data_IF_873081028697
#
_entry.id   IF_873081028697
#
_cell.length_a   1.000
_cell.length_b   1.000
_cell.length_c   1.000
_cell.angle_alpha   90.00
_cell.angle_beta   90.00
_cell.angle_gamma   90.00
#
_symmetry.space_group_name_H-M   'P 1'
#
loop_
_entity.id
_entity.type
_entity.pdbx_description
1 polymer ?
#
# COMPACT_ATOMS: atom_id res chain seq x y z
N UNK A 1 20.61 17.51 -7.14
CA UNK A 1 22.05 17.66 -7.63
C UNK A 1 22.88 16.98 -6.69
N UNK A 2 22.95 15.85 -6.20
CA UNK A 2 24.34 15.60 -5.30
C UNK A 2 25.44 16.09 -5.69
N UNK A 3 25.75 16.72 -5.81
CA UNK A 3 27.19 17.48 -5.64
C UNK A 3 28.87 16.47 -4.92
N UNK A 4 29.12 15.73 -5.36
CA UNK A 4 30.20 15.15 -4.91
C UNK A 4 31.23 15.99 -4.10
N UNK A 5 31.23 17.17 -4.63
CA UNK A 5 32.29 18.36 -4.39
C UNK A 5 32.00 19.14 -2.83
N UNK A 6 30.39 19.33 -2.19
CA UNK A 6 30.35 19.78 -1.19
C UNK A 6 30.11 18.75 0.25
N UNK A 7 30.23 17.70 0.43
CA UNK A 7 30.41 17.11 1.68
C UNK A 7 31.91 16.39 1.89
N UNK A 8 33.09 16.42 0.94
CA UNK A 8 34.25 15.87 0.68
C UNK A 8 34.11 14.52 1.05
N UNK A 9 33.11 13.72 0.83
CA UNK A 9 33.17 12.20 1.37
C UNK A 9 32.57 11.54 0.24
N UNK A 10 33.17 10.76 -0.21
CA UNK A 10 33.35 9.54 -0.85
C UNK A 10 32.23 8.15 -0.86
N UNK A 11 31.02 8.66 -1.61
CA UNK A 11 30.22 7.16 -1.76
C UNK A 11 30.76 6.19 -2.14
N UNK A 12 30.74 5.28 -1.03
CA UNK A 12 30.98 3.67 -0.74
C UNK A 12 29.78 2.97 -1.41
N UNK A 13 30.05 1.55 -1.65
CA UNK A 13 28.91 0.79 -2.02
C UNK A 13 28.11 0.81 -0.95
N UNK A 14 28.24 0.90 -0.19
CA UNK A 14 27.33 0.39 0.94
C UNK A 14 26.41 1.68 1.35
N UNK A 15 27.08 2.64 1.32
CA UNK A 15 26.54 4.35 1.32
C UNK A 15 25.53 4.42 -0.28
N UNK A 16 25.77 3.75 -0.91
CA UNK A 16 24.76 3.45 -2.82
C UNK A 16 23.96 2.84 -2.43
N UNK A 17 23.74 1.60 -1.80
CA UNK A 17 22.95 1.14 -1.19
C UNK A 17 21.92 1.02 -0.51
N UNK A 18 22.03 2.03 0.20
CA UNK A 18 21.23 2.98 1.04
C UNK A 18 20.17 4.11 0.23
N UNK A 19 21.19 4.81 -0.26
CA UNK A 19 20.30 5.88 -0.90
C UNK A 19 19.62 4.97 -1.66
N UNK A 20 20.13 4.06 -2.28
CA UNK A 20 19.23 2.96 -3.94
C UNK A 20 17.97 2.60 -3.20
N UNK A 21 18.22 2.12 -2.16
CA UNK A 21 16.84 1.38 -0.88
C UNK A 21 15.99 2.13 -0.88
N UNK A 22 16.45 3.84 -0.58
CA UNK A 22 15.35 4.85 -0.10
C UNK A 22 14.90 5.61 -1.75
N UNK A 23 15.42 5.66 -2.85
CA UNK A 23 14.52 5.51 -3.87
C UNK A 23 14.23 4.66 -4.29
N UNK A 24 14.40 3.40 -4.41
CA UNK A 24 13.31 2.12 -5.14
C UNK A 24 12.26 1.97 -3.90
N UNK A 25 12.09 2.51 -2.89
CA UNK A 25 11.16 1.91 -2.27
C UNK A 25 10.01 3.58 -2.14
N UNK A 26 10.76 4.70 -1.96
CA UNK A 26 10.07 6.18 -2.53
C UNK A 26 9.08 6.08 -3.66
N UNK A 27 9.70 5.74 -4.79
CA UNK A 27 9.15 5.05 -6.30
C UNK A 27 8.35 3.81 -6.51
N UNK A 28 8.15 3.00 -5.54
CA UNK A 28 7.70 1.73 -5.91
C UNK A 28 8.39 1.03 -6.73
N UNK A 29 9.80 0.69 -6.74
CA UNK A 29 10.52 0.67 -7.90
C UNK A 29 10.88 1.65 -8.86
N UNK A 30 10.54 2.30 -9.15
CA UNK A 30 10.13 3.29 -10.33
C UNK A 30 8.69 3.05 -10.74
N UNK A 31 7.66 2.78 -10.33
CA UNK A 31 6.55 2.69 -10.85
C UNK A 31 5.84 4.11 -10.57
N UNK A 32 6.14 4.48 -9.67
CA UNK A 32 5.46 5.42 -9.52
C UNK A 32 5.53 7.02 -10.26
N UNK A 33 4.56 7.77 -10.04
CA UNK A 33 4.82 9.22 -11.12
C UNK A 33 5.97 10.31 -10.38
N UNK A 34 6.22 9.99 -9.18
CA UNK A 34 6.84 10.87 -8.61
C UNK A 34 9.08 10.80 -9.12
N UNK A 35 8.28 9.49 -10.39
CA UNK A 35 9.86 9.06 -10.69
C UNK A 35 10.11 10.26 -12.29
N UNK A 36 11.40 10.97 -12.18
CA UNK A 36 11.75 11.58 -13.33
C UNK A 36 13.24 11.08 -14.03
N UNK A 37 13.54 12.19 -14.79
CA UNK A 37 14.51 11.55 -15.62
C UNK A 37 15.68 11.62 -14.61
N UNK A 38 15.40 12.92 -13.87
CA UNK A 38 16.91 12.99 -12.68
C UNK A 38 16.83 12.01 -11.28
N UNK A 39 16.35 11.60 -11.28
CA UNK A 39 15.66 9.98 -10.73
C UNK A 39 16.47 8.49 -10.62
N UNK A 40 16.22 8.67 -11.95
CA UNK A 40 17.22 7.52 -13.09
C UNK A 40 18.39 7.50 -13.53
N UNK A 41 18.90 9.01 -13.38
CA UNK A 41 20.31 9.21 -13.49
C UNK A 41 21.06 9.15 -12.07
N UNK A 42 20.69 9.52 -11.00
CA UNK A 42 21.10 9.43 -9.48
C UNK A 42 21.17 8.25 -9.46
N UNK A 43 20.11 7.08 -9.80
CA UNK A 43 19.77 5.82 -9.46
C UNK A 43 21.24 4.83 -10.10
N UNK A 44 21.01 5.44 -11.43
CA UNK A 44 22.51 5.21 -12.15
C UNK A 44 23.66 5.32 -11.69
N UNK A 45 24.28 6.57 -11.43
CA UNK A 45 25.37 6.96 -10.62
C UNK A 45 25.60 5.75 -9.17
N UNK A 46 24.69 5.68 -8.39
CA UNK A 46 24.56 4.79 -7.30
C UNK A 46 24.95 3.72 -7.64
N UNK A 47 24.20 2.75 -8.68
CA UNK A 47 24.59 1.93 -9.52
C UNK A 47 26.32 1.46 -10.01
N UNK A 48 26.49 2.45 -10.58
CA UNK A 48 28.20 2.65 -10.71
C UNK A 48 28.83 2.87 -9.92
N UNK A 49 28.54 3.16 -8.60
CA UNK A 49 29.16 3.38 -6.94
C UNK A 49 29.06 2.15 -6.62
N UNK A 50 28.46 1.00 -7.01
CA UNK A 50 28.27 -0.59 -6.94
C UNK A 50 27.55 -1.02 -5.84
N UNK A 51 25.77 0.21 -5.84
CA UNK A 51 24.77 -0.34 -5.11
C UNK A 51 24.22 -1.33 -5.78
N UNK A 52 23.92 -2.80 -4.93
CA UNK A 52 23.42 -4.17 -5.98
C UNK A 52 21.62 -3.65 -6.01
N UNK A 53 21.38 -3.22 -6.86
CA UNK A 53 19.97 -3.20 -7.36
C UNK A 53 19.13 -4.26 -7.48
N UNK A 54 19.54 -5.19 -8.14
CA UNK A 54 18.94 -6.59 -8.18
C UNK A 54 18.76 -6.90 -6.66
N UNK A 55 19.56 -7.19 -6.35
CA UNK A 55 19.32 -7.89 -4.44
C UNK A 55 18.59 -6.96 -3.37
N UNK A 56 18.71 -5.50 -3.88
CA UNK A 56 17.50 -4.90 -2.90
C UNK A 56 15.96 -4.76 -3.11
N UNK A 57 16.29 -4.49 -4.77
CA UNK A 57 15.16 -5.34 -5.59
C UNK A 57 13.96 -6.34 -5.23
N UNK A 58 14.70 -7.50 -5.26
CA UNK A 58 14.36 -9.00 -4.40
C UNK A 58 13.77 -8.83 -3.16
N UNK A 59 14.63 -8.57 -2.26
CA UNK A 59 14.31 -8.49 -0.71
C UNK A 59 13.34 -7.79 -0.65
N UNK A 60 13.22 -6.39 -1.46
CA UNK A 60 12.11 -5.74 -0.82
C UNK A 60 10.43 -6.40 -1.25
N UNK A 61 10.51 -6.57 -2.64
CA UNK A 61 9.49 -6.62 -3.43
C UNK A 61 9.42 -8.47 -3.85
N UNK A 62 10.22 -9.36 -4.00
CA UNK A 62 10.42 -10.45 -4.13
C UNK A 62 10.38 -11.69 -3.38
N UNK A 63 11.36 -11.73 -2.16
CA UNK A 63 11.06 -12.39 -1.45
C UNK A 63 10.47 -12.43 0.20
N UNK A 64 9.09 -13.16 0.06
CA UNK A 64 8.21 -12.98 0.93
C UNK A 64 7.77 -14.50 1.33
N UNK A 65 7.47 -14.35 2.40
CA UNK A 65 7.85 -15.82 3.22
C UNK A 65 6.38 -16.82 2.61
N UNK A 66 6.09 -17.73 3.08
CA UNK A 66 5.20 -18.75 2.23
C UNK A 66 4.03 -18.15 3.40
N UNK A 67 3.59 -17.76 4.49
CA UNK A 67 2.79 -17.37 5.53
C UNK A 67 2.16 -16.25 4.54
N UNK A 68 2.79 -15.28 4.40
CA UNK A 68 2.15 -13.90 3.38
C UNK A 68 1.42 -14.47 2.10
N UNK A 69 2.40 -15.23 1.39
CA UNK A 69 1.80 -15.50 0.04
C UNK A 69 0.49 -16.33 0.59
N UNK A 70 0.13 -17.15 0.97
CA UNK A 70 -1.13 -17.60 1.50
C UNK A 70 -2.05 -17.16 2.12
N UNK A 71 -1.50 -16.61 2.76
CA UNK A 71 -2.46 -15.54 3.55
C UNK A 71 -3.17 -14.32 2.14
N UNK A 72 -2.29 -13.70 1.21
CA UNK A 72 -2.62 -12.97 0.67
C UNK A 72 -3.65 -13.70 -0.99
N UNK A 73 -3.60 -14.76 -0.95
CA UNK A 73 -4.29 -16.08 -2.09
C UNK A 73 -5.57 -15.65 -1.16
N UNK A 74 -5.83 -16.37 0.27
CA UNK A 74 -6.77 -16.14 0.88
C UNK A 74 -7.38 -14.99 1.01
N UNK A 75 -7.01 -13.71 1.09
CA UNK A 75 -7.55 -13.02 1.74
C UNK A 75 -8.35 -12.10 -0.31
N UNK A 76 -7.19 -12.59 -1.10
CA UNK A 76 -7.66 -11.88 -2.83
C UNK A 76 -8.79 -12.83 -3.15
N UNK A 77 -8.93 -14.17 -2.83
CA UNK A 77 -9.95 -14.95 -3.40
C UNK A 77 -11.26 -14.68 -2.69
N UNK A 78 -11.21 -13.98 -1.80
CA UNK A 78 -12.01 -13.47 -0.80
C UNK A 78 -13.25 -12.19 -1.27
N UNK A 79 -11.98 -10.90 -1.81
CA UNK A 79 -12.21 -10.52 -2.46
C UNK A 79 -14.03 -10.21 -2.98
N UNK A 80 -14.57 -8.71 -2.75
CA UNK A 80 -15.72 -8.25 -3.22
C UNK A 80 -16.07 -7.43 -4.22
N UNK A 81 -16.28 -6.94 -4.91
CA UNK A 81 -16.93 -5.99 -6.04
C UNK A 81 -18.07 -4.88 -5.37
N UNK A 82 -18.19 -4.05 -5.31
CA UNK A 82 -19.27 -3.06 -4.97
C UNK A 82 -19.66 -1.78 -6.15
N UNK A 83 -20.39 -1.36 -6.34
CA UNK A 83 -21.02 -0.10 -6.81
C UNK A 83 -20.61 -0.17 -8.56
N UNK A 84 -20.66 -0.89 -8.83
CA UNK A 84 -20.81 -1.36 -10.66
C UNK A 84 -19.22 -1.66 -10.50
N UNK A 85 -18.13 -2.03 -9.46
CA UNK A 85 -17.08 -2.81 -9.99
C UNK A 85 -16.24 -1.62 -9.38
N UNK A 86 -16.68 -0.38 -8.97
CA UNK A 86 -15.59 1.12 -9.06
C UNK A 86 -14.87 0.82 -7.69
N UNK A 87 -15.58 -0.22 -6.85
CA UNK A 87 -15.10 -0.45 -5.00
C UNK A 87 -14.98 -1.52 -4.98
N UNK A 88 -13.68 -1.93 -5.22
CA UNK A 88 -13.08 -3.18 -4.57
C UNK A 88 -12.48 -3.11 -3.10
N UNK A 89 -13.18 -4.58 -2.00
CA UNK A 89 -13.36 -4.46 -0.71
C UNK A 89 -12.35 -5.85 -0.42
N UNK A 90 -11.54 -5.89 -0.04
CA UNK A 90 -10.41 -6.98 0.91
C UNK A 90 -10.88 -7.15 2.51
N UNK A 91 -11.11 -8.34 3.08
CA UNK A 91 -11.10 -8.18 4.40
C UNK A 91 -9.91 -9.26 4.71
N UNK A 92 -9.49 -9.38 6.71
CA UNK A 92 -8.15 -9.89 6.89
C UNK A 92 -9.06 -9.95 8.29
N UNK A 93 -9.47 -11.19 8.68
CA UNK A 93 -9.86 -11.67 9.76
C UNK A 93 -8.73 -12.13 11.17
N UNK A 94 -9.52 -12.34 12.21
CA UNK A 94 -8.42 -13.03 13.06
C UNK A 94 -8.28 -14.72 12.56
N UNK A 95 -9.47 -15.14 11.47
CA UNK A 95 -9.30 -16.55 11.44
C UNK A 95 -8.62 -16.37 10.39
N UNK A 96 -8.11 -15.74 9.27
CA UNK A 96 -7.21 -15.52 8.30
C UNK A 96 -5.98 -15.58 8.87
N UNK A 97 -5.13 -14.90 9.75
CA UNK A 97 -4.30 -15.05 10.57
C UNK A 97 -4.00 -16.34 11.16
N UNK A 98 -4.86 -17.26 12.01
CA UNK A 98 -4.92 -18.46 12.73
C UNK A 98 -5.01 -19.62 11.42
N UNK A 99 -5.36 -19.30 10.22
CA UNK A 99 -4.73 -20.60 9.68
C UNK A 99 -3.57 -20.30 8.66
N UNK A 100 -3.12 -19.62 8.69
CA UNK A 100 -2.21 -19.16 7.72
C UNK A 100 -0.72 -19.23 8.71
N UNK A 101 -0.89 -18.81 9.65
CA UNK A 101 0.16 -18.18 10.64
C UNK A 101 0.63 -17.11 10.53
N UNK A 102 -0.04 -16.37 9.52
CA UNK A 102 1.03 -15.18 9.11
C UNK A 102 0.31 -13.80 10.41
N UNK A 103 0.72 -13.12 10.45
CA UNK A 103 0.76 -11.82 11.53
C UNK A 103 0.57 -10.89 10.35
N UNK A 104 -0.33 -9.22 11.18
CA UNK A 104 -0.27 -8.22 10.80
C UNK A 104 0.23 -7.76 9.75
N UNK A 105 1.59 -7.22 10.52
CA UNK A 105 2.69 -6.89 9.24
C UNK A 105 2.84 -7.48 8.06
N UNK A 106 2.32 -8.64 8.04
CA UNK A 106 2.70 -9.13 6.49
C UNK A 106 1.50 -9.12 5.77
N UNK A 107 0.55 -8.34 5.80
CA UNK A 107 -0.99 -7.37 5.15
C UNK A 107 -0.21 -6.17 4.62
N UNK A 108 0.95 -5.75 4.81
CA UNK A 108 1.42 -4.57 3.69
C UNK A 108 1.16 -4.59 2.65
N UNK A 109 0.79 -3.67 2.01
CA UNK A 109 0.83 -3.61 0.40
C UNK A 109 -0.41 -4.53 -0.38
N UNK A 110 -0.98 -5.42 0.89
CA UNK A 110 -2.04 -6.10 -0.14
C UNK A 110 -3.42 -5.10 -0.35
N UNK A 111 -3.66 -4.24 -0.32
CA UNK A 111 -4.37 -3.09 -0.65
C UNK A 111 -3.98 -2.73 -2.21
N UNK A 112 -2.93 -2.77 -2.43
CA UNK A 112 -2.64 -2.09 -3.46
C UNK A 112 -3.14 -2.84 -5.07
N UNK A 113 -3.34 -4.41 -4.70
CA UNK A 113 -3.87 -5.65 -5.25
C UNK A 113 -4.93 -5.30 -5.73
N UNK A 114 -6.35 -5.15 -5.31
CA UNK A 114 -8.07 -4.49 -5.21
C UNK A 114 -7.60 -3.40 -6.59
N UNK A 115 -6.43 -2.24 -6.32
CA UNK A 115 -6.82 -0.84 -6.63
C UNK A 115 -5.94 -1.28 -7.93
N UNK A 116 -5.29 -2.17 -8.24
CA UNK A 116 -4.91 -2.29 -9.77
C UNK A 116 -5.64 -3.03 -10.66
N UNK A 117 -7.00 -3.05 -10.10
CA UNK A 117 -7.49 -3.87 -11.25
C UNK A 117 -8.36 -2.97 -12.06
N UNK A 118 -8.43 -3.42 -13.30
CA UNK A 118 -9.16 -2.22 -14.25
C UNK A 118 -10.56 -2.00 -14.09
N UNK A 119 -10.95 -0.68 -14.09
CA UNK A 119 -12.71 -0.46 -13.49
C UNK A 119 -12.51 0.12 -11.96
N UNK A 120 -11.65 -0.51 -11.41
CA UNK A 120 -12.03 0.23 -9.66
C UNK A 120 -11.02 1.23 -9.63
N UNK A 121 -11.38 2.05 -9.17
CA UNK A 121 -11.52 3.61 -8.84
C UNK A 121 -11.03 3.67 -6.83
N UNK A 122 -11.91 3.13 -6.23
CA UNK A 122 -11.52 2.90 -4.86
C UNK A 122 -11.37 1.46 -4.11
N UNK A 123 -10.57 1.39 -3.79
CA UNK A 123 -10.01 -0.21 -2.93
C UNK A 123 -9.74 0.20 -1.29
N UNK A 124 -10.69 -0.46 -0.55
CA UNK A 124 -10.83 -0.76 1.08
C UNK A 124 -10.06 -2.11 1.06
N UNK A 125 -9.42 -2.42 2.28
CA UNK A 125 -9.01 -2.93 3.48
C UNK A 125 -9.38 -3.16 4.24
N UNK A 126 -10.39 -3.97 5.32
CA UNK A 126 -11.00 -3.64 6.71
C UNK A 126 -9.96 -4.98 7.10
N UNK A 127 -9.57 -4.77 8.42
CA UNK A 127 -8.19 -5.87 8.63
C UNK A 127 -8.98 -5.72 10.65
N UNK A 128 -9.28 -6.80 10.87
CA UNK A 128 -9.43 -6.82 12.26
C UNK A 128 -8.33 -6.92 13.07
N UNK A 129 -8.41 -6.03 14.03
CA UNK A 129 -7.62 -5.90 14.77
C UNK A 129 -7.57 -6.12 16.41
N UNK A 130 -8.55 -6.11 16.81
CA UNK A 130 -9.20 -6.87 18.14
C UNK A 130 -10.43 -6.79 17.70
N UNK A 131 -10.97 -8.12 18.75
CA UNK A 131 -12.64 -8.12 18.74
C UNK A 131 -13.79 -7.05 18.66
N UNK A 132 -14.29 -6.98 17.45
CA UNK A 132 -15.30 -5.97 17.13
C UNK A 132 -14.47 -4.52 17.04
N UNK A 133 -13.22 -4.47 16.22
CA UNK A 133 -12.61 -3.30 16.40
C UNK A 133 -11.66 -3.82 14.82
N UNK A 134 -12.19 -2.80 13.77
CA UNK A 134 -10.90 -2.90 12.44
C UNK A 134 -10.34 -1.83 12.39
N UNK A 135 -9.35 -2.34 11.63
CA UNK A 135 -8.67 -0.91 10.77
C UNK A 135 -8.62 -1.04 9.67
N UNK A 136 -9.50 0.27 9.24
CA UNK A 136 -9.60 0.49 7.58
C UNK A 136 -8.74 1.27 7.12
N UNK A 137 -8.06 0.43 5.91
CA UNK A 137 -7.34 1.14 4.76
C UNK A 137 -7.96 1.93 3.89
N UNK A 138 -7.92 2.76 2.96
CA UNK A 138 -8.84 3.21 2.01
C UNK A 138 -7.26 3.56 1.04
N UNK A 139 -7.63 3.52 -0.38
CA UNK A 139 -6.67 3.72 -1.29
C UNK A 139 -7.73 4.09 -3.04
N UNK A 140 -7.26 5.54 -3.44
CA UNK A 140 -7.95 5.65 -4.64
C UNK A 140 -6.93 5.98 -5.79
N UNK A 141 -7.36 6.13 -6.88
CA UNK A 141 -6.90 6.49 -8.20
C UNK A 141 -7.12 8.11 -8.86
N UNK A 142 -7.70 8.66 -7.51
CA UNK A 142 -7.62 10.14 -7.48
C UNK A 142 -8.91 10.81 -7.80
N UNK A 143 -10.39 9.95 -8.28
CA UNK A 143 -11.61 10.71 -8.61
C UNK A 143 -12.27 10.85 -6.65
N UNK A 144 -11.68 9.88 -6.02
CA UNK A 144 -12.20 10.32 -4.66
C UNK A 144 -11.29 10.49 -3.68
N UNK A 145 -11.49 11.91 -2.69
CA UNK A 145 -10.71 12.19 -1.20
C UNK A 145 -11.18 11.22 -0.71
N UNK A 146 -10.34 10.03 -0.43
CA UNK A 146 -10.24 8.52 0.73
C UNK A 146 -10.43 9.13 2.01
N UNK A 147 -9.08 10.74 2.18
CA UNK A 147 -8.95 11.48 3.43
C UNK A 147 -10.28 11.84 3.84
N UNK A 148 -11.10 12.58 3.13
CA UNK A 148 -12.34 12.98 3.46
C UNK A 148 -13.08 11.48 4.03
N UNK A 149 -13.37 10.28 3.17
CA UNK A 149 -14.30 9.30 3.71
C UNK A 149 -13.91 8.61 5.06
N UNK A 150 -12.07 8.92 5.42
CA UNK A 150 -11.85 8.61 6.17
C UNK A 150 -12.05 9.28 7.72
N UNK A 151 -12.02 10.79 7.58
CA UNK A 151 -12.64 12.02 8.59
C UNK A 151 -14.07 11.36 9.18
N UNK A 152 -14.72 10.98 8.26
CA UNK A 152 -16.19 10.58 8.43
C UNK A 152 -16.05 10.09 9.63
N UNK A 153 -14.80 8.83 9.70
CA UNK A 153 -14.99 7.73 11.12
C UNK A 153 -13.54 8.02 11.98
N UNK A 154 -13.25 9.72 12.07
CA UNK A 154 -12.20 9.61 12.88
C UNK A 154 -10.89 9.66 12.82
N UNK A 155 -11.00 9.45 11.13
CA UNK A 155 -9.47 8.80 10.37
C UNK A 155 -9.10 10.18 10.04
N UNK A 156 -7.87 9.71 9.02
CA UNK A 156 -7.15 10.40 7.88
C UNK A 156 -6.22 10.05 7.11
N UNK A 157 -5.53 11.17 6.70
CA UNK A 157 -4.60 10.54 5.65
C UNK A 157 -4.25 11.81 4.98
N UNK A 158 -3.98 11.07 3.24
CA UNK A 158 -3.81 11.83 2.16
C UNK A 158 -4.76 11.41 1.22
N UNK A 159 -4.98 12.54 0.49
CA UNK A 159 -6.36 12.22 -0.82
C UNK A 159 -6.16 10.74 -1.65
N UNK A 160 -5.21 10.46 -1.76
CA UNK A 160 -5.10 8.88 -2.20
C UNK A 160 -5.02 7.50 -1.28
N UNK A 161 -4.61 8.18 -0.45
CA UNK A 161 -4.07 7.06 0.63
C UNK A 161 -4.54 7.40 2.52
N UNK A 162 -5.40 6.82 2.83
CA UNK A 162 -6.15 7.08 4.24
C UNK A 162 -6.63 6.02 5.02
N UNK A 163 -6.86 6.22 6.51
CA UNK A 163 -6.98 5.05 7.44
C UNK A 163 -8.03 5.69 8.51
N UNK A 164 -8.42 4.51 8.99
CA UNK A 164 -9.44 4.88 10.04
C UNK A 164 -9.66 3.49 10.88
N UNK A 165 -9.86 3.42 12.28
CA UNK A 165 -10.41 2.31 13.29
C UNK A 165 -12.22 2.86 13.35
N UNK A 166 -12.78 1.73 12.73
CA UNK A 166 -14.16 1.70 12.88
C UNK A 166 -14.35 0.44 14.35
N UNK A 167 -15.32 0.46 15.08
CA UNK A 167 -15.63 -0.32 16.32
C UNK A 167 -17.20 -0.77 15.94
N UNK A 168 -17.43 -2.15 15.90
CA UNK A 168 -18.59 -2.58 15.71
C UNK A 168 -18.51 -3.99 15.22
N UNK A 169 -19.83 -4.85 14.89
CA UNK A 169 -19.59 -5.99 13.99
C UNK A 169 -19.15 -6.37 12.57
N UNK A 170 -18.74 -6.83 12.14
CA UNK A 170 -18.06 -6.68 10.66
C UNK A 170 -18.72 -6.39 9.72
N UNK A 171 -19.93 -6.93 9.67
CA UNK A 171 -20.96 -6.77 8.31
C UNK A 171 -21.56 -5.08 8.60
N UNK A 172 -22.02 -4.52 10.16
CA UNK A 172 -22.09 -3.22 10.24
C UNK A 172 -20.86 -2.07 9.52
N UNK A 173 -19.56 -3.02 9.69
CA UNK A 173 -18.24 -1.56 9.42
C UNK A 173 -17.83 -1.83 7.94
N UNK A 174 -18.60 -2.78 7.45
CA UNK A 174 -18.73 -3.03 5.99
C UNK A 174 -19.30 -2.17 5.47
N UNK A 175 -20.59 -2.32 5.53
CA UNK A 175 -21.77 -1.76 5.26
C UNK A 175 -21.73 -0.11 5.58
N UNK A 176 -21.44 0.82 6.72
CA UNK A 176 -20.70 2.06 6.80
C UNK A 176 -19.54 2.62 5.58
N UNK A 177 -18.76 1.44 5.46
CA UNK A 177 -17.57 2.16 4.57
C UNK A 177 -17.93 1.91 3.15
N UNK A 178 -19.18 1.03 2.78
CA UNK A 178 -19.31 1.32 1.39
C UNK A 178 -20.74 1.99 1.25
N UNK A 179 -20.85 2.67 1.95
CA UNK A 179 -21.83 3.76 2.08
C UNK A 179 -21.05 4.68 2.07
N UNK A 180 -20.15 4.81 2.63
CA UNK A 180 -18.97 6.17 2.92
C UNK A 180 -18.45 6.40 1.84
N UNK A 181 -18.46 5.37 0.68
CA UNK A 181 -17.37 5.64 -0.41
C UNK A 181 -18.79 5.61 -1.81
N UNK A 182 -19.63 5.12 -1.37
CA UNK A 182 -20.68 5.60 -2.44
C UNK A 182 -21.31 6.77 -2.83
N UNK A 183 -21.64 7.56 -1.43
CA UNK A 183 -21.77 8.69 -1.03
C UNK A 183 -20.90 9.84 -1.74
N UNK A 184 -19.05 9.49 -1.70
CA UNK A 184 -18.40 9.92 -2.49
C UNK A 184 -17.62 9.93 -4.04
N UNK A 185 -18.32 8.77 -4.22
CA UNK A 185 -18.47 8.66 -5.86
C UNK A 185 -19.84 9.11 -6.77
N UNK A 186 -20.84 9.06 -6.08
CA UNK A 186 -21.74 9.89 -6.52
C UNK A 186 -21.91 11.16 -6.15
N UNK A 187 -20.91 12.29 -5.82
CA UNK A 187 -20.78 13.83 -5.37
C UNK A 187 -20.35 14.24 -6.55
N UNK A 188 -19.62 13.41 -7.47
CA UNK A 188 -19.07 13.70 -8.34
C UNK A 188 -19.50 13.81 -10.10
#
# INVERSE_FOLDING_TARGET
>A
RFHKRELGAEITSEIADYLLLGIITDTGNFAHSNVSENTLLVASKLVSSGARLHEISYQMFKNQSKERAVLFGRVTSKMKFFLDDKLAVISVLDDDFKSTGASSDMTEGFIDFPLSISGVEVAVSIMQSKPNAFKISLRSKGKVDVNEVASIFGGGGHVLASGCMICGFYEDVKDKIIKAVSDALSGL
#
